data_IF_054794734448
#
_entry.id   IF_054794734448
#
_cell.length_a   1.000
_cell.length_b   1.000
_cell.length_c   1.000
_cell.angle_alpha   90.00
_cell.angle_beta   90.00
_cell.angle_gamma   90.00
#
_symmetry.space_group_name_H-M   'P 1'
#
loop_
_entity.id
_entity.type
_entity.pdbx_description
1 polymer ?
#
# COMPACT_ATOMS: atom_id res chain seq x y z
N UNK A 1 2.08 -2.67 25.02
CA UNK A 1 2.18 -1.50 24.50
C UNK A 1 0.40 -0.93 24.70
N UNK A 2 0.97 0.17 25.57
CA UNK A 2 0.18 1.50 26.23
C UNK A 2 -0.07 2.64 25.17
N UNK A 3 -0.78 3.01 24.62
CA UNK A 3 -1.71 3.91 23.63
C UNK A 3 -2.63 5.23 24.27
N UNK A 4 -1.82 5.94 24.54
CA UNK A 4 -2.31 6.78 26.17
C UNK A 4 -3.63 8.07 25.62
N UNK A 5 -3.62 7.98 23.80
CA UNK A 5 -4.22 8.81 23.06
C UNK A 5 -5.31 7.64 22.20
N UNK A 6 -5.90 6.68 22.73
CA UNK A 6 -6.74 5.67 22.26
C UNK A 6 -8.02 6.69 22.30
N UNK A 7 -8.67 7.17 23.06
CA UNK A 7 -9.64 7.47 22.83
C UNK A 7 -9.63 9.02 22.44
N UNK A 8 -9.00 9.48 21.91
CA UNK A 8 -8.77 11.10 21.37
C UNK A 8 -8.88 11.20 19.79
N UNK A 9 -10.30 11.40 19.38
CA UNK A 9 -10.74 12.03 18.07
C UNK A 9 -9.80 12.82 17.31
N UNK A 10 -9.64 13.21 16.19
CA UNK A 10 -8.99 13.80 15.33
C UNK A 10 -8.71 15.58 16.07
N UNK A 11 -10.17 15.67 15.99
CA UNK A 11 -10.41 17.12 16.76
C UNK A 11 -9.51 17.32 17.91
N UNK A 12 -9.49 16.36 18.95
CA UNK A 12 -8.95 16.61 20.11
C UNK A 12 -7.92 16.95 19.91
N UNK A 13 -6.64 16.11 19.28
CA UNK A 13 -5.55 15.96 18.90
C UNK A 13 -5.35 17.35 18.24
N UNK A 14 -5.90 18.04 17.75
CA UNK A 14 -5.98 19.54 16.95
C UNK A 14 -6.44 20.66 17.40
N UNK A 15 -7.18 20.67 18.65
CA UNK A 15 -7.46 21.44 19.45
C UNK A 15 -6.05 21.55 20.73
N UNK A 16 -5.63 20.31 21.09
CA UNK A 16 -4.75 20.77 22.34
C UNK A 16 -3.14 21.10 21.89
N UNK A 17 -2.67 21.04 20.42
CA UNK A 17 -1.91 21.24 19.60
C UNK A 17 -2.32 23.05 19.19
N UNK A 18 -3.31 23.33 19.37
CA UNK A 18 -3.49 24.54 19.52
C UNK A 18 -3.13 25.47 20.47
N UNK A 19 -4.32 24.76 21.43
CA UNK A 19 -4.09 25.79 22.63
C UNK A 19 -2.67 25.58 23.43
N UNK A 20 -1.88 24.66 23.11
CA UNK A 20 -0.81 24.24 23.93
C UNK A 20 0.51 25.02 22.76
N UNK A 21 0.30 25.76 21.83
CA UNK A 21 1.46 26.18 20.93
C UNK A 21 2.35 24.99 20.07
N UNK A 22 1.77 24.03 19.88
CA UNK A 22 2.93 22.47 19.79
C UNK A 22 3.10 22.63 18.44
N UNK A 23 4.31 23.01 18.04
CA UNK A 23 4.92 22.57 16.23
C UNK A 23 4.57 21.63 15.94
N UNK A 24 3.31 21.26 14.98
CA UNK A 24 3.50 20.06 13.91
C UNK A 24 4.05 20.18 12.92
N UNK A 25 4.16 19.43 12.14
CA UNK A 25 4.67 18.85 10.73
C UNK A 25 3.91 20.04 9.66
N UNK A 26 4.34 20.74 8.63
CA UNK A 26 3.58 21.28 7.74
C UNK A 26 3.06 20.85 6.47
N UNK A 27 2.76 19.86 6.35
CA UNK A 27 2.58 18.92 5.63
C UNK A 27 1.52 18.18 6.03
N UNK A 28 1.10 18.38 6.92
CA UNK A 28 -0.58 18.92 7.55
C UNK A 28 -1.37 19.67 6.69
N UNK A 29 -0.88 21.02 6.54
CA UNK A 29 -1.39 21.93 5.82
C UNK A 29 -1.71 21.55 4.12
N UNK A 30 -0.83 21.06 3.96
CA UNK A 30 -0.79 19.89 2.38
C UNK A 30 -1.57 19.05 2.66
N UNK A 31 -2.64 18.82 3.24
CA UNK A 31 -3.02 17.56 2.59
C UNK A 31 -2.87 16.32 3.60
N UNK A 32 -1.85 15.97 4.27
CA UNK A 32 -1.17 15.58 4.41
C UNK A 32 -1.28 14.79 6.04
N UNK A 33 -2.76 14.21 6.18
CA UNK A 33 -3.25 13.85 7.41
C UNK A 33 -2.67 12.62 8.69
N UNK A 34 -1.81 11.84 7.25
CA UNK A 34 -0.97 10.63 8.20
C UNK A 34 0.23 10.43 7.45
N UNK A 35 1.69 10.80 8.19
CA UNK A 35 2.54 11.06 7.66
C UNK A 35 3.44 10.04 7.67
N UNK A 36 4.12 9.03 6.93
CA UNK A 36 5.39 8.08 7.16
C UNK A 36 6.59 8.29 6.06
N UNK A 37 6.99 7.59 5.43
CA UNK A 37 8.27 7.69 4.40
C UNK A 37 7.72 8.38 3.53
N UNK A 38 9.11 9.15 2.99
CA UNK A 38 8.46 9.86 1.71
C UNK A 38 8.15 9.03 0.02
N UNK A 39 8.06 7.65 -0.26
CA UNK A 39 7.93 6.67 -1.15
C UNK A 39 6.50 6.02 -0.63
N UNK A 40 6.16 6.35 0.32
CA UNK A 40 4.34 5.34 0.96
C UNK A 40 3.68 6.69 1.50
N UNK A 41 3.82 8.00 1.51
CA UNK A 41 2.86 9.00 1.69
C UNK A 41 2.59 9.52 0.91
N UNK A 42 1.25 9.64 0.62
CA UNK A 42 0.31 11.00 -0.31
C UNK A 42 -0.33 11.96 0.53
N UNK A 43 -0.87 13.09 -0.57
CA UNK A 43 -2.22 13.85 -0.14
C UNK A 43 -2.92 13.11 -0.27
N UNK A 44 -4.13 13.10 0.62
CA UNK A 44 -6.11 12.74 0.66
C UNK A 44 -6.94 13.48 0.24
N UNK A 45 -7.63 13.51 -0.52
CA UNK A 45 -8.37 14.18 -1.05
C UNK A 45 -10.07 14.39 -0.04
N UNK A 46 -10.43 15.69 0.29
CA UNK A 46 -11.77 15.84 1.14
C UNK A 46 -12.76 14.85 0.59
N UNK A 47 -13.06 14.09 2.32
CA UNK A 47 -13.60 12.70 2.01
C UNK A 47 -13.15 11.42 2.54
N UNK A 48 -11.79 11.47 1.80
CA UNK A 48 -11.38 10.16 1.91
C UNK A 48 -10.58 9.72 3.73
N UNK A 49 -10.77 8.80 3.64
CA UNK A 49 -9.88 8.19 5.12
C UNK A 49 -8.43 8.71 5.38
N UNK A 50 -8.71 9.34 6.96
CA UNK A 50 -7.42 10.12 7.49
C UNK A 50 -6.09 9.29 7.01
N UNK A 51 -5.96 7.85 7.12
CA UNK A 51 -5.08 6.46 6.63
C UNK A 51 -4.89 6.24 5.10
N UNK A 52 -5.91 6.89 4.37
CA UNK A 52 -5.57 6.49 2.97
C UNK A 52 -4.79 6.50 1.93
N UNK A 53 -3.80 7.94 2.67
CA UNK A 53 -2.61 8.16 2.27
C UNK A 53 -1.58 7.51 2.20
N UNK A 54 -1.77 6.09 3.17
CA UNK A 54 -0.80 5.51 3.52
C UNK A 54 -1.44 3.85 2.53
N UNK A 55 -0.17 3.03 2.23
CA UNK A 55 -0.25 1.92 1.55
C UNK A 55 -1.34 1.87 0.33
N UNK A 56 -1.30 3.18 -0.23
CA UNK A 56 -2.58 3.41 -1.69
C UNK A 56 -2.24 2.10 -2.72
N UNK A 57 -1.38 1.51 -3.09
CA UNK A 57 -1.44 0.97 -3.77
C UNK A 57 -1.32 -0.80 -3.50
N UNK A 58 -1.93 -0.79 -1.69
CA UNK A 58 -1.61 -2.38 -1.64
C UNK A 58 -2.94 -2.60 -0.75
N UNK A 59 -3.23 -4.16 -1.04
CA UNK A 59 -4.23 -4.89 -0.48
C UNK A 59 -4.43 -4.63 0.87
N UNK A 60 -6.08 -4.70 1.08
CA UNK A 60 -6.91 -3.61 2.05
C UNK A 60 -6.02 -4.54 3.77
N UNK A 61 -5.85 -6.02 3.68
CA UNK A 61 -4.72 -6.74 4.86
C UNK A 61 -3.26 -6.23 5.01
N UNK A 62 -2.92 -5.73 4.21
CA UNK A 62 -1.73 -5.21 4.63
C UNK A 62 -1.68 -3.60 5.10
N UNK A 63 -2.51 -3.08 6.00
CA UNK A 63 -2.26 -1.66 6.16
C UNK A 63 -1.96 -1.15 7.42
N UNK A 64 -1.39 -2.11 7.78
CA UNK A 64 -0.38 -2.04 9.25
C UNK A 64 1.36 -2.01 9.22
N UNK A 65 1.74 -0.80 9.88
CA UNK A 65 3.37 -0.98 9.99
C UNK A 65 4.41 -2.47 10.52
N UNK A 66 4.79 -2.86 10.20
CA UNK A 66 5.34 -3.61 10.61
C UNK A 66 6.70 -3.49 12.05
N UNK A 67 6.12 -2.03 12.81
CA UNK A 67 6.24 -1.24 13.28
C UNK A 67 5.40 -1.88 14.82
N UNK A 68 3.99 -2.32 14.52
CA UNK A 68 3.00 -3.13 15.29
C UNK A 68 2.89 -4.16 14.95
N UNK A 69 3.59 -5.27 16.10
CA UNK A 69 3.68 -6.53 16.41
C UNK A 69 2.67 -6.82 17.27
N UNK A 70 1.84 -8.22 17.02
CA UNK A 70 1.09 -7.97 17.71
C UNK A 70 2.08 -9.10 18.93
N UNK A 71 2.09 -9.41 20.36
CA UNK A 71 2.65 -9.70 21.66
C UNK A 71 3.75 -11.02 20.96
N UNK A 72 3.68 -11.77 19.92
CA UNK A 72 4.08 -13.30 19.43
C UNK A 72 5.18 -12.66 18.68
N UNK A 73 5.29 -11.64 17.95
CA UNK A 73 6.42 -11.35 17.26
C UNK A 73 6.25 -12.02 15.48
N UNK A 74 4.60 -12.47 15.48
CA UNK A 74 4.05 -13.27 14.55
C UNK A 74 3.70 -12.34 13.30
N UNK A 75 4.49 -11.83 12.26
CA UNK A 75 4.21 -11.02 10.72
C UNK A 75 3.63 -11.51 10.70
N UNK A 76 1.76 -12.11 10.17
CA UNK A 76 0.97 -12.55 9.39
C UNK A 76 1.45 -11.44 8.18
N UNK A 77 2.70 -11.55 7.33
CA UNK A 77 2.64 -11.26 6.43
C UNK A 77 1.70 -12.02 5.87
N UNK A 78 0.60 -11.76 4.84
CA UNK A 78 -0.60 -12.57 4.17
C UNK A 78 0.54 -12.13 2.56
N UNK A 79 1.14 -13.26 1.64
CA UNK A 79 1.56 -13.19 0.87
C UNK A 79 0.55 -12.67 -0.04
N UNK A 80 0.88 -11.18 -0.73
CA UNK A 80 0.33 -11.06 -2.08
C UNK A 80 -0.15 -12.29 -2.95
N UNK A 81 -1.28 -12.72 -3.08
CA UNK A 81 -1.41 -13.90 -3.93
C UNK A 81 -0.59 -13.35 -4.85
N UNK A 82 0.29 -14.49 -5.15
CA UNK A 82 1.35 -14.56 -6.56
C UNK A 82 0.29 -14.02 -7.69
N UNK A 83 0.92 -12.92 -8.95
CA UNK A 83 0.55 -12.87 -10.00
C UNK A 83 0.49 -14.10 -10.79
N UNK A 84 -0.50 -14.93 -10.74
CA UNK A 84 -0.23 -16.30 -11.56
C UNK A 84 -0.49 -16.17 -12.77
N UNK A 85 0.64 -16.55 -13.47
CA UNK A 85 1.23 -16.26 -15.10
C UNK A 85 -0.22 -17.52 -15.74
N UNK A 86 -1.37 -16.82 -15.88
CA UNK A 86 -2.34 -17.40 -16.51
C UNK A 86 -1.68 -18.97 -17.36
N UNK A 87 -1.86 -20.03 -17.06
CA UNK A 87 -1.45 -20.84 -17.87
C UNK A 87 -1.86 -21.03 -19.39
N UNK A 88 -1.65 -20.62 -20.05
CA UNK A 88 -1.85 -20.88 -21.28
C UNK A 88 -1.15 -22.29 -21.80
N UNK A 89 -2.32 -23.13 -21.64
CA UNK A 89 -1.40 -24.53 -22.34
C UNK A 89 -1.40 -24.32 -23.44
N UNK A 90 -0.19 -24.13 -24.54
CA UNK A 90 -0.10 -24.39 -25.84
C UNK A 90 0.49 -25.67 -25.89
N UNK A 91 -0.65 -26.22 -26.15
CA UNK A 91 -0.58 -27.88 -26.68
C UNK A 91 -1.50 -27.88 -28.14
N UNK A 92 0.14 -28.13 -29.12
CA UNK A 92 -0.15 -28.84 -30.31
C UNK A 92 1.48 -28.91 -30.49
N UNK A 93 1.86 -30.07 -30.49
CA UNK A 93 2.80 -31.17 -31.45
C UNK A 93 2.09 -31.44 -32.62
N UNK A 94 2.54 -30.43 -33.26
CA UNK A 94 2.55 -30.70 -35.20
C UNK A 94 3.68 -30.86 -36.00
N UNK A 95 4.98 -32.14 -35.75
CA UNK A 95 5.89 -32.17 -36.69
C UNK A 95 4.80 -32.62 -38.04
N UNK A 96 5.82 -31.81 -39.09
CA UNK A 96 5.91 -32.38 -40.54
C UNK A 96 7.09 -30.90 -41.05
N UNK A 97 8.00 -32.28 -40.93
CA UNK A 97 8.79 -32.24 -42.41
C UNK A 97 8.54 -31.35 -43.32
N UNK A 98 9.28 -30.12 -43.40
CA UNK A 98 10.17 -29.68 -45.37
C UNK A 98 9.66 -30.51 -46.22
N UNK A 99 9.60 -30.16 -47.43
CA UNK A 99 10.51 -29.10 -48.69
C UNK A 99 10.42 -28.25 -49.10
N UNK A 100 11.52 -27.74 -49.37
CA UNK A 100 12.25 -26.72 -49.87
C UNK A 100 11.46 -26.18 -51.33
N UNK A 101 11.39 -25.20 -51.75
CA UNK A 101 11.79 -24.63 -53.36
C UNK A 101 12.11 -23.00 -53.21
N UNK A 102 12.98 -22.70 -53.85
CA UNK A 102 13.37 -21.71 -55.17
C UNK A 102 11.75 -20.97 -54.80
N UNK A 103 13.21 -19.04 -54.75
CA UNK A 103 13.31 -18.52 -55.58
C UNK A 103 12.27 -17.92 -56.80
N UNK A 104 12.26 -16.64 -57.70
CA UNK A 104 12.37 -15.32 -56.81
C UNK A 104 11.00 -14.45 -57.62
N UNK A 105 10.99 -12.87 -56.99
CA UNK A 105 11.43 -11.65 -58.13
C UNK A 105 11.90 -10.34 -57.87
#
# INVERSE_FOLDING_TARGET
>A
KINPLADWTWGDVWHFIAINNIPYNPLHDEFFPSVGCAPCTRAVTLGEDFRSGRWWWEQESAKECGLHVDADGTHEAQEPAAFEPTSSTVSSTVSCIIPIRQIPA
#
